data_IF_312128687019
#
_entry.id   IF_312128687019
#
_cell.length_a   1.000
_cell.length_b   1.000
_cell.length_c   1.000
_cell.angle_alpha   90.00
_cell.angle_beta   90.00
_cell.angle_gamma   90.00
#
_symmetry.space_group_name_H-M   'P 1'
#
loop_
_entity.id
_entity.type
_entity.pdbx_description
1 polymer ?
#
# COMPACT_ATOMS: atom_id res chain seq x y z
N UNK A 1 34.01 35.58 25.49
CA UNK A 1 34.24 34.00 24.50
C UNK A 1 33.51 33.10 25.36
N UNK A 2 32.97 32.34 24.60
CA UNK A 2 32.38 30.61 25.18
C UNK A 2 31.58 30.69 26.13
N UNK A 3 30.24 30.83 25.49
CA UNK A 3 29.43 29.92 24.85
C UNK A 3 28.43 29.18 25.57
N UNK A 4 27.30 29.71 26.05
CA UNK A 4 26.30 28.96 26.74
C UNK A 4 25.61 27.91 25.65
N UNK A 5 25.86 27.03 25.70
CA UNK A 5 24.45 25.81 24.85
C UNK A 5 23.51 26.33 25.32
N UNK A 6 22.52 26.34 24.36
CA UNK A 6 20.92 25.83 24.74
C UNK A 6 21.01 24.42 24.45
N UNK A 7 20.17 23.43 25.44
CA UNK A 7 19.48 22.14 25.10
C UNK A 7 18.36 22.50 24.00
N UNK A 8 18.67 21.98 22.92
CA UNK A 8 17.93 21.67 22.15
C UNK A 8 17.23 20.33 21.68
N UNK A 9 16.75 19.91 22.71
CA UNK A 9 15.65 18.73 22.42
C UNK A 9 14.80 19.00 23.16
N UNK A 10 14.12 19.78 22.85
CA UNK A 10 12.41 20.35 22.86
C UNK A 10 11.57 19.44 21.45
N UNK A 11 10.56 18.75 22.37
CA UNK A 11 9.71 17.73 21.58
C UNK A 11 8.40 18.56 21.43
N UNK A 12 8.97 19.35 19.96
CA UNK A 12 7.91 20.36 19.70
C UNK A 12 6.64 19.67 19.21
N UNK A 13 5.61 19.42 19.83
CA UNK A 13 4.70 19.04 19.32
C UNK A 13 4.46 18.65 18.04
N UNK A 14 4.78 16.96 17.99
CA UNK A 14 3.95 16.34 16.63
C UNK A 14 2.57 16.38 16.45
N UNK A 15 1.79 17.88 16.02
CA UNK A 15 0.40 17.79 15.56
C UNK A 15 -0.46 16.60 15.34
N UNK A 16 -1.18 16.33 16.49
CA UNK A 16 -2.23 15.23 16.17
C UNK A 16 -2.77 15.32 14.87
N UNK A 17 -2.48 13.84 14.43
CA UNK A 17 -2.76 13.97 12.77
C UNK A 17 -4.23 14.22 12.26
N UNK A 18 -4.66 14.63 12.06
CA UNK A 18 -6.16 15.65 11.31
C UNK A 18 -7.06 14.14 10.98
N UNK A 19 -7.84 14.72 12.03
CA UNK A 19 -9.23 13.61 11.55
C UNK A 19 -10.08 13.44 10.30
N UNK A 20 -10.09 14.68 9.64
CA UNK A 20 -10.30 14.54 8.42
C UNK A 20 -11.98 14.31 8.14
N UNK A 21 -12.53 14.86 7.14
CA UNK A 21 -13.72 14.92 6.65
C UNK A 21 -14.20 13.22 6.23
N UNK A 22 -15.18 12.66 6.24
CA UNK A 22 -15.63 11.09 5.62
C UNK A 22 -16.18 11.29 4.37
N UNK A 23 -16.77 12.42 3.97
CA UNK A 23 -17.43 12.83 3.22
C UNK A 23 -16.48 14.05 1.55
N UNK A 24 -16.71 13.68 1.17
CA UNK A 24 -16.25 14.92 0.58
C UNK A 24 -16.92 16.28 0.16
N UNK A 25 -17.74 16.35 0.57
CA UNK A 25 -18.63 17.36 0.51
C UNK A 25 -18.88 17.85 1.81
N UNK A 26 -18.05 17.25 2.56
CA UNK A 26 -18.04 17.87 4.23
C UNK A 26 -16.45 18.75 4.26
N UNK A 27 -15.29 18.61 3.42
CA UNK A 27 -14.32 18.44 3.28
C UNK A 27 -14.19 20.56 2.98
N UNK A 28 -13.91 21.07 4.03
CA UNK A 28 -13.20 23.11 4.13
C UNK A 28 -12.58 23.41 3.09
N UNK A 29 -12.98 24.05 2.18
CA UNK A 29 -12.67 24.85 1.17
C UNK A 29 -10.88 25.09 1.52
N UNK A 30 -10.61 25.60 2.66
CA UNK A 30 -9.72 26.04 2.64
C UNK A 30 -8.27 24.22 3.02
N UNK A 31 -9.37 23.43 3.25
CA UNK A 31 -8.41 22.07 3.53
C UNK A 31 -8.18 21.15 1.86
N UNK A 32 -9.02 21.68 1.20
CA UNK A 32 -9.41 21.31 -0.20
C UNK A 32 -7.76 22.27 -0.76
N UNK A 33 -7.85 23.42 -0.69
CA UNK A 33 -6.93 24.48 -1.38
C UNK A 33 -5.20 23.95 -0.87
N UNK A 34 -5.51 23.56 0.38
CA UNK A 34 -4.21 23.09 0.92
C UNK A 34 -3.52 21.67 0.37
N UNK A 35 -4.86 20.53 0.03
CA UNK A 35 -4.34 19.40 -0.57
C UNK A 35 -3.97 19.84 -1.80
N UNK A 36 -4.68 20.66 -2.69
CA UNK A 36 -4.57 20.51 -4.30
C UNK A 36 -3.12 21.73 -4.18
N UNK A 37 -2.88 22.46 -3.48
CA UNK A 37 -1.47 22.96 -3.58
C UNK A 37 -0.42 22.13 -3.13
N UNK A 38 -0.68 20.34 -2.29
CA UNK A 38 0.34 19.95 -2.09
C UNK A 38 0.98 20.27 -0.91
N UNK A 39 0.48 21.00 -0.13
CA UNK A 39 0.67 21.74 1.37
C UNK A 39 0.40 20.72 2.35
N UNK A 40 -0.42 19.94 2.42
CA UNK A 40 -0.80 19.06 3.29
C UNK A 40 -0.84 17.20 3.12
N UNK A 41 -0.55 16.46 3.80
CA UNK A 41 -0.97 15.19 2.86
C UNK A 41 -2.80 14.72 3.66
N UNK A 42 -3.71 14.08 2.87
CA UNK A 42 -4.65 13.67 3.08
C UNK A 42 -5.32 12.84 4.57
N UNK A 43 -6.00 12.82 5.27
CA UNK A 43 -6.70 12.37 6.55
C UNK A 43 -7.42 11.12 5.98
N UNK A 44 -8.46 11.10 4.93
CA UNK A 44 -9.00 10.35 4.87
C UNK A 44 -8.90 9.49 3.38
N UNK A 45 -9.74 8.96 2.61
CA UNK A 45 -10.21 8.72 1.57
C UNK A 45 -10.54 9.79 0.72
N UNK A 46 -11.88 10.34 1.68
CA UNK A 46 -12.89 11.46 0.88
C UNK A 46 -11.72 12.17 0.37
N UNK A 47 -10.81 13.01 1.31
CA UNK A 47 -9.95 13.92 1.03
C UNK A 47 -9.15 13.79 -0.38
N UNK A 48 -8.40 12.34 -0.69
CA UNK A 48 -7.72 12.05 -1.60
C UNK A 48 -8.57 11.92 -2.64
N UNK A 49 -9.83 11.74 -2.74
CA UNK A 49 -10.40 11.24 -4.07
C UNK A 49 -11.24 13.21 -4.28
N UNK A 50 -11.16 13.91 -3.24
CA UNK A 50 -11.75 15.18 -3.89
C UNK A 50 -10.55 16.13 -4.37
N UNK A 51 -9.12 15.36 -4.22
CA UNK A 51 -7.91 16.38 -4.55
C UNK A 51 -8.59 16.57 -6.23
N UNK A 52 -8.19 17.64 -6.82
CA UNK A 52 -7.92 18.13 -7.93
C UNK A 52 -6.05 17.96 -8.50
N UNK A 53 -6.05 16.60 -9.67
CA UNK A 53 -4.94 16.06 -9.83
C UNK A 53 -4.10 17.12 -10.75
N UNK A 54 -4.69 17.58 -11.82
CA UNK A 54 -3.73 18.69 -12.48
C UNK A 54 -3.57 19.94 -11.50
N UNK A 55 -4.22 20.46 -10.37
CA UNK A 55 -3.97 21.96 -9.90
C UNK A 55 -2.77 20.85 -8.91
N UNK A 56 -2.98 19.56 -8.36
CA UNK A 56 -1.80 19.14 -7.81
C UNK A 56 -0.35 18.64 -8.36
N UNK A 57 -1.02 18.81 -9.65
CA UNK A 57 0.24 18.65 -10.32
C UNK A 57 0.75 19.82 -10.88
N UNK A 58 0.70 20.76 -11.11
CA UNK A 58 0.77 22.52 -11.46
C UNK A 58 1.56 22.58 -10.08
N UNK A 59 0.85 22.32 -8.66
CA UNK A 59 1.68 22.70 -7.26
C UNK A 59 2.90 22.46 -7.41
N UNK A 60 2.90 20.94 -7.39
CA UNK A 60 4.33 20.01 -6.94
C UNK A 60 5.56 19.90 -8.36
N UNK A 61 4.92 20.18 -9.57
CA UNK A 61 5.60 19.58 -10.56
C UNK A 61 5.44 19.96 -12.14
N UNK A 62 5.25 21.67 -11.66
CA UNK A 62 4.68 22.23 -12.24
C UNK A 62 5.40 22.13 -14.52
N UNK A 63 6.61 21.70 -14.51
CA UNK A 63 7.73 21.14 -15.56
C UNK A 63 6.74 19.91 -16.83
N UNK A 64 5.83 19.34 -15.76
CA UNK A 64 4.92 18.23 -16.87
C UNK A 64 3.65 18.64 -16.98
N UNK A 65 3.25 19.80 -16.14
CA UNK A 65 1.37 20.46 -16.10
C UNK A 65 1.18 20.16 -17.52
N UNK A 66 1.82 20.58 -18.31
CA UNK A 66 1.11 20.52 -19.67
C UNK A 66 0.95 19.27 -20.08
N UNK A 67 1.71 18.70 -20.05
CA UNK A 67 2.00 17.29 -20.55
C UNK A 67 0.29 15.97 -19.91
N UNK A 68 0.69 16.69 -18.20
CA UNK A 68 0.01 15.99 -17.34
C UNK A 68 -1.46 16.20 -17.55
N UNK A 69 -1.88 17.58 -18.21
CA UNK A 69 -3.08 17.79 -18.61
C UNK A 69 -3.35 17.17 -19.79
N UNK A 70 -2.86 16.83 -21.00
CA UNK A 70 -3.29 15.83 -22.12
C UNK A 70 -3.63 14.61 -21.70
N UNK A 71 -2.54 14.09 -20.72
CA UNK A 71 -3.13 12.34 -20.77
C UNK A 71 -4.19 12.35 -19.67
N UNK A 72 -4.27 13.57 -18.88
CA UNK A 72 -5.74 13.21 -17.63
C UNK A 72 -7.19 13.79 -18.03
N UNK A 73 -7.21 14.03 -19.73
CA UNK A 73 -8.41 14.86 -20.01
C UNK A 73 -9.54 14.24 -20.46
N UNK A 74 -9.20 12.53 -19.99
CA UNK A 74 -10.56 11.72 -20.00
C UNK A 74 -10.94 11.08 -18.59
N UNK A 75 -12.08 10.59 -19.18
CA UNK A 75 -12.98 10.09 -17.85
C UNK A 75 -12.34 8.87 -16.97
N UNK A 76 -10.99 8.95 -15.75
CA UNK A 76 -10.08 8.29 -15.68
C UNK A 76 -10.35 7.83 -13.80
N UNK A 77 -10.97 6.71 -13.40
CA UNK A 77 -10.89 6.22 -11.73
C UNK A 77 -9.44 6.76 -11.14
N UNK A 78 -9.78 6.73 -9.89
CA UNK A 78 -8.29 7.31 -9.13
C UNK A 78 -6.95 6.56 -9.52
N UNK A 79 -7.12 4.75 -9.92
CA UNK A 79 -5.73 4.26 -9.36
C UNK A 79 -5.43 4.58 -11.17
N UNK A 80 -6.27 4.80 -12.10
CA UNK A 80 -5.75 5.20 -13.37
C UNK A 80 -4.83 6.91 -13.30
N UNK A 81 -5.83 7.66 -12.72
CA UNK A 81 -5.03 8.78 -12.51
C UNK A 81 -3.86 8.53 -11.42
N UNK A 82 -3.29 7.85 -10.87
CA UNK A 82 -2.44 7.98 -10.04
C UNK A 82 -1.32 7.16 -10.70
N UNK A 83 -1.50 6.29 -11.96
CA UNK A 83 -0.80 5.58 -12.59
C UNK A 83 -0.03 6.32 -13.82
N UNK A 84 -1.16 6.95 -14.04
CA UNK A 84 -1.00 8.35 -15.65
C UNK A 84 0.07 9.25 -15.37
N UNK A 85 -0.49 9.58 -14.03
CA UNK A 85 0.59 10.94 -13.21
C UNK A 85 1.94 10.31 -13.09
N UNK A 86 1.89 8.73 -12.28
CA UNK A 86 3.32 8.25 -12.02
C UNK A 86 4.40 7.98 -13.26
N UNK A 87 4.10 7.50 -14.34
CA UNK A 87 4.20 7.06 -15.31
C UNK A 87 4.70 8.33 -16.04
N UNK A 88 4.52 9.44 -16.25
CA UNK A 88 4.29 10.60 -16.58
C UNK A 88 6.04 10.87 -16.41
N UNK A 89 5.68 10.91 -14.34
CA UNK A 89 7.18 11.64 -13.85
C UNK A 89 7.99 10.42 -14.03
N UNK A 90 8.01 9.32 -14.30
CA UNK A 90 8.82 8.17 -14.33
C UNK A 90 9.90 8.78 -15.59
N UNK A 91 9.03 8.39 -16.54
CA UNK A 91 9.61 9.25 -18.04
C UNK A 91 10.43 10.37 -18.17
N UNK A 92 9.48 11.58 -17.70
CA UNK A 92 10.40 12.85 -17.58
C UNK A 92 11.28 13.21 -16.79
N UNK A 93 11.61 12.72 -15.06
CA UNK A 93 11.73 13.35 -14.26
C UNK A 93 12.96 11.91 -13.71
N UNK A 94 12.41 10.93 -14.07
CA UNK A 94 13.36 9.83 -13.88
C UNK A 94 13.84 9.57 -12.34
N UNK A 95 15.03 8.83 -12.12
CA UNK A 95 15.19 8.67 -10.62
C UNK A 95 15.91 9.36 -10.14
N UNK A 96 16.21 10.93 -10.41
CA UNK A 96 16.00 12.68 -10.30
C UNK A 96 14.90 12.83 -9.34
N UNK A 97 13.66 13.06 -10.20
CA UNK A 97 12.62 13.01 -9.59
C UNK A 97 12.17 12.42 -8.49
N UNK A 98 11.96 10.85 -8.71
CA UNK A 98 11.95 9.67 -7.78
C UNK A 98 12.65 10.45 -6.42
N UNK A 99 13.86 10.64 -6.13
CA UNK A 99 14.42 11.04 -5.29
C UNK A 99 14.06 12.35 -3.75
N UNK A 100 12.96 13.34 -5.01
CA UNK A 100 12.80 14.14 -4.52
C UNK A 100 11.46 14.07 -4.21
N UNK A 101 10.45 13.48 -5.05
CA UNK A 101 9.08 13.63 -4.91
C UNK A 101 8.61 12.49 -3.39
N UNK A 102 9.49 11.39 -3.32
CA UNK A 102 9.31 10.34 -2.12
C UNK A 102 9.43 11.34 -1.09
N UNK A 103 9.43 12.12 -0.85
CA UNK A 103 9.56 12.91 0.34
C UNK A 103 8.98 13.92 0.57
N UNK A 104 8.19 14.43 -0.89
CA UNK A 104 7.15 15.65 -0.69
C UNK A 104 5.96 15.06 0.15
N UNK A 105 5.68 16.81 1.36
CA UNK A 105 5.05 16.79 2.11
C UNK A 105 3.32 16.47 1.89
N UNK A 106 2.97 16.25 0.80
CA UNK A 106 1.79 15.46 0.20
C UNK A 106 2.16 13.63 -0.02
N UNK A 107 0.85 13.39 0.48
CA UNK A 107 0.91 11.63 0.59
C UNK A 107 0.82 11.43 -1.05
N UNK A 108 -0.63 11.94 -1.60
CA UNK A 108 -0.21 11.54 -3.13
C UNK A 108 0.42 12.07 -4.13
N UNK A 109 1.38 12.52 -3.70
CA UNK A 109 2.85 13.05 -4.68
C UNK A 109 3.93 11.79 -4.20
N UNK A 110 3.83 11.37 -2.88
CA UNK A 110 4.55 10.44 -2.68
C UNK A 110 3.83 8.78 -3.38
N UNK A 111 2.43 8.84 -3.53
CA UNK A 111 2.10 8.39 -4.29
C UNK A 111 2.53 7.78 -5.73
N UNK A 112 2.17 9.23 -6.29
CA UNK A 112 2.69 9.24 -7.87
C UNK A 112 4.59 8.63 -7.69
N UNK A 113 5.12 8.73 -6.67
CA UNK A 113 6.53 8.47 -6.17
C UNK A 113 6.63 6.68 -6.45
N UNK A 114 5.49 6.12 -5.93
CA UNK A 114 5.43 4.27 -6.31
C UNK A 114 5.17 3.98 -7.58
N UNK A 115 4.27 4.57 -7.85
CA UNK A 115 3.62 4.34 -9.65
C UNK A 115 4.93 4.91 -10.40
N UNK A 116 5.80 5.64 -9.94
CA UNK A 116 7.11 6.07 -10.75
C UNK A 116 8.15 4.93 -10.51
N UNK A 117 8.49 4.15 -9.53
CA UNK A 117 8.95 2.80 -9.20
C UNK A 117 8.64 1.70 -9.92
N UNK A 118 7.40 1.98 -10.24
CA UNK A 118 6.62 0.65 -11.34
C UNK A 118 6.91 1.27 -12.95
N UNK A 119 6.80 2.20 -13.16
CA UNK A 119 6.83 2.76 -14.85
C UNK A 119 8.91 3.23 -15.23
N UNK A 120 9.55 3.29 -13.91
CA UNK A 120 10.86 2.92 -14.68
C UNK A 120 11.44 2.08 -15.44
N UNK A 121 12.03 2.07 -16.86
CA UNK A 121 12.54 1.29 -17.71
C UNK A 121 13.62 0.50 -17.09
N UNK A 122 13.78 -0.95 -17.82
CA UNK A 122 14.79 -1.68 -17.71
C UNK A 122 15.15 -1.99 -16.42
N UNK A 123 14.27 -1.92 -15.20
CA UNK A 123 14.80 -1.84 -13.91
C UNK A 123 14.62 -3.85 -13.53
N UNK A 124 15.23 -4.23 -13.12
CA UNK A 124 14.89 -5.86 -12.39
C UNK A 124 14.28 -5.59 -11.37
N UNK A 125 13.21 -6.68 -10.76
CA UNK A 125 11.85 -6.44 -9.49
C UNK A 125 12.95 -6.38 -8.17
N UNK A 126 14.19 -7.08 -7.72
CA UNK A 126 14.74 -6.78 -6.88
C UNK A 126 15.40 -4.97 -6.55
N UNK A 127 15.53 -4.60 -7.47
CA UNK A 127 15.84 -2.93 -7.81
C UNK A 127 14.10 -2.08 -7.75
N UNK A 128 13.61 -3.16 -8.17
CA UNK A 128 11.88 -2.18 -7.74
C UNK A 128 12.13 -2.40 -6.59
N UNK A 129 11.93 -3.12 -5.91
CA UNK A 129 11.61 -3.46 -4.06
C UNK A 129 12.61 -2.68 -3.59
N UNK A 130 13.61 -2.64 -3.90
CA UNK A 130 14.81 -1.64 -3.18
C UNK A 130 14.24 -0.20 -3.36
N UNK A 131 13.82 0.18 -4.10
CA UNK A 131 13.38 1.81 -4.40
C UNK A 131 12.08 2.12 -3.73
N UNK A 132 10.93 0.64 -4.04
CA UNK A 132 9.70 1.43 -3.27
C UNK A 132 9.77 0.78 -1.37
N UNK A 133 10.31 0.55 -1.04
CA UNK A 133 10.51 0.28 0.48
C UNK A 133 10.22 0.87 1.15
N UNK A 134 10.89 2.48 0.98
CA UNK A 134 10.82 3.70 1.56
C UNK A 134 9.63 3.80 1.85
N UNK A 135 8.63 3.52 0.50
CA UNK A 135 7.28 4.07 0.25
C UNK A 135 6.23 3.52 0.63
N UNK A 136 6.66 2.17 0.93
CA UNK A 136 5.92 0.36 1.43
C UNK A 136 5.99 0.98 2.93
N UNK A 137 7.06 1.62 3.10
CA UNK A 137 6.98 2.07 4.77
C UNK A 137 6.70 3.50 5.95
N UNK A 138 5.95 3.84 4.35
CA UNK A 138 5.87 5.14 4.67
C UNK A 138 5.11 5.04 5.52
N UNK A 139 4.89 6.30 6.51
CA UNK A 139 3.77 7.17 7.83
C UNK A 139 2.48 6.94 7.39
N UNK A 140 2.29 7.26 6.57
CA UNK A 140 0.64 7.60 5.62
C UNK A 140 0.38 6.76 5.00
N UNK A 141 -0.87 6.35 5.78
CA UNK A 141 -1.40 4.91 4.94
C UNK A 141 -1.52 4.69 3.39
N UNK A 142 -1.78 6.21 3.18
CA UNK A 142 -2.52 5.97 1.59
C UNK A 142 -1.19 5.83 0.93
N UNK A 143 -0.19 6.22 0.97
CA UNK A 143 1.65 5.72 0.39
C UNK A 143 1.58 4.36 0.09
N UNK A 144 1.40 3.42 1.54
CA UNK A 144 1.65 2.52 1.40
C UNK A 144 0.35 1.51 1.09
N UNK A 145 -0.68 1.91 0.70
CA UNK A 145 -1.53 1.03 -0.26
C UNK A 145 -1.04 1.56 -1.80
N UNK A 146 -0.47 2.88 -2.27
CA UNK A 146 0.33 2.87 -3.46
C UNK A 146 1.23 2.29 -3.64
N UNK A 147 1.83 2.34 -3.07
CA UNK A 147 3.29 1.12 -2.66
C UNK A 147 3.15 -0.07 -3.34
N UNK A 148 1.72 -0.78 -2.58
CA UNK A 148 1.82 -2.37 -3.42
C UNK A 148 1.25 -2.02 -4.32
N UNK A 149 -0.27 -1.33 -4.66
CA UNK A 149 -1.09 -1.25 -5.83
C UNK A 149 -0.07 -1.00 -7.12
N UNK A 150 0.98 -0.04 -7.26
CA UNK A 150 1.93 0.49 -8.05
C UNK A 150 3.06 -0.87 -8.38
N UNK A 151 3.16 -1.90 -7.50
CA UNK A 151 4.41 -2.22 -8.02
C UNK A 151 3.80 -3.68 -8.19
N UNK A 152 2.12 -4.27 -7.52
CA UNK A 152 1.92 -5.77 -8.27
C UNK A 152 2.09 -6.31 -9.60
N UNK A 153 1.48 -5.62 -10.74
CA UNK A 153 1.90 -5.94 -11.71
C UNK A 153 2.91 -6.82 -11.73
N UNK A 154 4.52 -6.00 -11.81
CA UNK A 154 5.80 -6.42 -11.54
C UNK A 154 5.63 -7.96 -10.77
N UNK A 155 5.54 -8.35 -9.24
CA UNK A 155 5.22 -8.67 -8.43
C UNK A 155 4.31 -10.60 -9.38
N UNK A 156 3.22 -10.03 -9.60
CA UNK A 156 2.27 -10.95 -10.73
C UNK A 156 3.29 -11.78 -11.95
N UNK A 157 3.69 -10.93 -12.60
CA UNK A 157 4.16 -11.88 -13.52
C UNK A 157 5.87 -12.24 -13.51
N UNK A 158 6.43 -12.08 -12.25
CA UNK A 158 7.25 -13.13 -12.08
C UNK A 158 7.18 -13.91 -10.47
N UNK A 159 6.20 -13.91 -10.58
CA UNK A 159 5.88 -14.75 -9.19
C UNK A 159 6.64 -15.30 -8.29
N UNK A 160 6.95 -16.38 -8.56
CA UNK A 160 8.42 -17.11 -8.18
C UNK A 160 9.43 -16.47 -7.47
N UNK A 161 9.84 -15.36 -8.27
CA UNK A 161 11.06 -13.94 -7.79
C UNK A 161 10.64 -13.57 -6.93
N UNK A 162 9.28 -13.05 -6.97
CA UNK A 162 8.90 -12.19 -6.19
C UNK A 162 8.61 -12.72 -4.88
N UNK A 163 8.02 -13.67 -4.86
CA UNK A 163 7.82 -14.21 -3.02
C UNK A 163 9.11 -14.79 -2.53
N UNK A 164 10.30 -15.19 -3.42
CA UNK A 164 11.71 -15.51 -2.70
C UNK A 164 11.96 -13.65 -2.15
N UNK A 165 11.80 -12.82 -3.24
CA UNK A 165 12.28 -11.22 -2.63
C UNK A 165 11.50 -10.90 -1.41
N UNK A 166 9.89 -10.93 -1.36
CA UNK A 166 9.48 -10.58 -0.05
C UNK A 166 9.54 -11.67 0.80
N UNK A 167 10.03 -12.66 0.66
CA UNK A 167 10.17 -13.53 1.87
C UNK A 167 10.69 -12.75 2.92
N UNK A 168 12.07 -12.12 3.00
CA UNK A 168 12.85 -12.04 4.23
C UNK A 168 12.20 -9.98 4.89
N UNK A 169 11.19 -9.75 4.03
CA UNK A 169 10.27 -8.77 4.56
C UNK A 169 9.43 -8.92 5.79
N UNK A 170 9.05 -10.37 5.57
CA UNK A 170 8.57 -10.99 6.82
C UNK A 170 8.95 -10.86 8.20
N UNK A 171 10.32 -10.91 8.38
CA UNK A 171 11.04 -10.91 9.14
C UNK A 171 11.42 -9.78 9.67
N UNK A 172 10.83 -8.23 8.57
CA UNK A 172 11.33 -7.08 8.87
C UNK A 172 10.40 -6.10 10.69
N UNK A 173 11.36 -5.80 11.02
CA UNK A 173 11.16 -4.70 12.46
C UNK A 173 9.79 -3.88 12.12
N UNK A 174 9.53 -3.37 11.01
CA UNK A 174 8.93 -2.52 10.49
C UNK A 174 6.97 -2.99 10.04
N UNK A 175 6.57 -3.56 11.01
CA UNK A 175 4.91 -3.85 10.64
C UNK A 175 4.01 -3.56 8.91
N UNK A 176 4.83 -2.15 8.88
CA UNK A 176 4.35 -2.28 7.47
C UNK A 176 5.16 -2.94 6.04
N UNK A 177 5.96 -2.99 6.39
CA UNK A 177 7.12 -3.72 5.47
C UNK A 177 6.48 -5.27 5.50
N UNK A 178 5.84 -6.11 6.60
CA UNK A 178 5.80 -6.88 6.60
C UNK A 178 4.67 -7.32 6.08
N UNK A 179 3.65 -6.68 6.83
CA UNK A 179 2.21 -6.47 5.74
C UNK A 179 2.14 -5.85 4.18
N UNK A 180 3.22 -5.21 3.39
CA UNK A 180 3.82 -4.84 2.44
C UNK A 180 3.65 -6.31 1.79
N UNK A 181 4.43 -7.64 1.83
CA UNK A 181 4.80 -8.67 1.59
C UNK A 181 3.61 -9.28 1.37
N UNK A 182 2.59 -9.57 1.85
CA UNK A 182 1.27 -10.24 2.39
C UNK A 182 0.14 -9.31 1.53
N UNK A 183 0.14 -8.10 1.10
CA UNK A 183 -0.67 -7.43 0.90
C UNK A 183 -0.30 -7.37 -0.13
N UNK A 184 0.64 -6.99 -0.93
CA UNK A 184 1.08 -7.06 -2.47
C UNK A 184 0.21 -8.27 -3.37
N UNK A 185 0.70 -9.25 -2.81
CA UNK A 185 0.60 -10.97 -3.28
C UNK A 185 -1.15 -11.33 -3.04
N UNK A 186 -1.71 -10.87 -2.08
CA UNK A 186 -3.67 -11.28 -1.93
C UNK A 186 -3.57 -11.67 -3.60
N UNK A 187 -4.41 -12.97 -3.33
CA UNK A 187 -4.66 -14.00 -3.90
C UNK A 187 -5.96 -12.90 -5.35
N UNK A 188 -6.80 -12.13 -4.65
CA UNK A 188 -7.79 -11.35 -4.80
C UNK A 188 -7.86 -9.92 -4.50
N UNK A 189 -6.69 -9.24 -4.70
CA UNK A 189 -6.79 -7.78 -4.12
C UNK A 189 -7.88 -6.92 -4.80
N UNK A 190 -8.23 -5.89 -4.03
CA UNK A 190 -9.60 -4.98 -4.42
C UNK A 190 -8.78 -3.85 -5.32
N UNK A 191 -9.83 -3.39 -6.45
CA UNK A 191 -9.33 -2.00 -7.31
C UNK A 191 -7.96 -2.81 -8.30
N UNK A 192 -7.75 -3.98 -7.84
CA UNK A 192 -6.47 -4.60 -8.44
C UNK A 192 -6.25 -5.91 -9.90
N UNK A 193 -5.87 -6.70 -10.54
CA UNK A 193 -5.90 -7.53 -11.24
C UNK A 193 -5.56 -8.95 -10.21
N UNK A 194 -6.56 -9.74 -10.08
CA UNK A 194 -6.47 -11.56 -9.62
C UNK A 194 -4.66 -11.56 -10.08
N UNK A 195 -4.39 -12.44 -8.65
CA UNK A 195 -3.01 -13.37 -9.41
C UNK A 195 -3.75 -14.38 -9.32
N UNK A 196 -3.56 -15.35 -10.82
CA UNK A 196 -4.08 -16.40 -11.22
C UNK A 196 -3.83 -17.64 -10.37
N UNK A 197 -2.34 -17.68 -10.61
CA UNK A 197 -1.49 -18.70 -9.88
C UNK A 197 -1.80 -18.42 -7.85
N UNK A 198 -1.84 -18.08 -7.70
CA UNK A 198 -2.18 -17.96 -6.21
C UNK A 198 -4.10 -18.08 -5.50
N UNK A 199 -4.40 -18.21 -6.85
CA UNK A 199 -5.87 -18.59 -6.64
C UNK A 199 -6.27 -20.12 -6.96
N UNK A 200 -5.38 -20.62 -7.82
CA UNK A 200 -5.07 -21.79 -7.95
C UNK A 200 -4.59 -22.89 -7.34
N UNK A 201 -3.07 -22.68 -6.66
CA UNK A 201 -1.99 -22.86 -5.82
C UNK A 201 -1.88 -21.78 -4.95
N UNK A 202 -2.68 -21.64 -3.74
CA UNK A 202 -2.03 -20.58 -2.59
C UNK A 202 -0.97 -21.00 -1.55
N UNK A 203 -0.69 -22.95 -1.79
CA UNK A 203 0.37 -23.35 -1.07
C UNK A 203 2.05 -22.40 -1.50
N UNK A 204 1.71 -21.86 -2.39
CA UNK A 204 3.08 -21.25 -3.23
C UNK A 204 3.19 -19.98 -2.13
N UNK A 205 1.81 -19.16 -1.49
CA UNK A 205 2.14 -18.28 -0.64
C UNK A 205 2.63 -18.59 0.96
N UNK A 206 2.53 -19.53 0.86
CA UNK A 206 2.56 -20.09 2.35
C UNK A 206 4.37 -19.53 2.97
N UNK A 207 5.41 -19.51 2.24
CA UNK A 207 6.69 -18.36 2.97
C UNK A 207 6.25 -17.40 3.01
N UNK A 208 5.28 -16.22 2.73
CA UNK A 208 5.01 -15.32 3.34
C UNK A 208 4.14 -15.05 4.26
N UNK A 209 3.23 -16.59 4.66
CA UNK A 209 1.80 -16.27 5.02
C UNK A 209 2.66 -17.07 6.84
N UNK A 210 3.61 -18.25 6.74
CA UNK A 210 3.56 -18.91 7.59
C UNK A 210 4.74 -18.14 9.04
N UNK A 211 5.43 -17.28 8.20
CA UNK A 211 6.44 -16.92 9.43
C UNK A 211 5.12 -15.48 10.00
N UNK A 212 3.93 -14.84 9.35
CA UNK A 212 3.16 -14.20 10.48
C UNK A 212 1.86 -14.14 11.20
N UNK A 213 1.52 -15.74 10.88
CA UNK A 213 0.58 -16.73 11.53
C UNK A 213 0.20 -16.07 12.86
N UNK A 214 1.34 -15.39 13.50
CA UNK A 214 1.36 -14.89 15.23
C UNK A 214 1.64 -13.77 15.22
N UNK A 215 2.05 -12.77 13.97
CA UNK A 215 2.44 -11.20 14.45
C UNK A 215 1.79 -10.41 15.38
N UNK A 216 2.92 -9.69 15.88
CA UNK A 216 2.00 -9.29 16.85
C UNK A 216 1.13 -7.78 16.80
N UNK A 217 0.97 -7.43 15.10
CA UNK A 217 0.71 -5.86 15.12
C UNK A 217 -0.38 -6.76 14.16
N UNK A 218 -1.92 -5.97 14.78
CA UNK A 218 -2.71 -6.21 14.21
C UNK A 218 -3.14 -5.57 12.92
N UNK A 219 -1.85 -5.14 12.46
CA UNK A 219 -2.28 -4.25 10.98
C UNK A 219 -1.54 -5.26 10.35
N UNK A 220 -0.98 -6.49 10.36
CA UNK A 220 -0.35 -6.70 9.93
C UNK A 220 -1.18 -8.64 9.58
N UNK A 221 -1.64 -9.12 10.83
CA UNK A 221 -2.63 -10.17 10.91
C UNK A 221 -4.06 -9.56 10.28
N UNK A 222 -4.65 -8.86 10.10
CA UNK A 222 -5.93 -8.65 9.39
C UNK A 222 -5.27 -8.61 7.51
N UNK A 223 -3.85 -8.15 7.16
CA UNK A 223 -3.52 -8.42 6.15
C UNK A 223 -3.45 -10.16 6.13
N UNK A 224 -2.73 -10.94 6.50
CA UNK A 224 -2.47 -12.26 6.83
C UNK A 224 -4.41 -12.74 6.80
N UNK A 225 -5.32 -12.44 7.22
CA UNK A 225 -6.86 -12.88 7.43
C UNK A 225 -7.42 -12.70 6.10
N UNK A 226 -7.02 -11.43 5.33
CA UNK A 226 -7.62 -11.12 3.98
C UNK A 226 -7.18 -11.76 3.07
N UNK A 227 -6.06 -12.32 3.13
CA UNK A 227 -4.91 -12.89 2.09
C UNK A 227 -6.03 -14.35 1.97
N UNK A 228 -6.01 -15.05 3.27
CA UNK A 228 -6.76 -16.09 3.37
C UNK A 228 -8.05 -16.37 3.33
N UNK A 229 -8.80 -15.03 3.36
CA UNK A 229 -10.15 -14.76 3.05
C UNK A 229 -10.34 -14.92 1.54
N UNK A 230 -9.18 -14.52 0.97
CA UNK A 230 -9.30 -14.19 -0.86
C UNK A 230 -8.86 -16.05 -1.15
N UNK A 231 -8.15 -16.40 -0.91
CA UNK A 231 -7.89 -18.01 -1.01
C UNK A 231 -9.22 -18.70 -0.77
N UNK A 232 -9.97 -18.17 0.25
CA UNK A 232 -10.68 -19.28 0.20
C UNK A 232 -12.13 -19.11 -0.85
N UNK A 233 -11.98 -18.26 -1.42
CA UNK A 233 -12.90 -18.10 -2.33
C UNK A 233 -12.94 -19.18 -4.02
N UNK A 234 -11.66 -19.62 -3.94
CA UNK A 234 -11.46 -20.29 -4.63
C UNK A 234 -10.80 -21.85 -3.87
N UNK A 235 -10.30 -21.80 -3.07
CA UNK A 235 -9.34 -22.77 -2.49
C UNK A 235 -10.10 -23.12 -1.02
N UNK A 236 -11.56 -23.40 -0.61
CA UNK A 236 -12.04 -23.21 1.00
C UNK A 236 -11.33 -24.01 1.07
N UNK A 237 -11.29 -25.65 1.22
CA UNK A 237 -10.83 -26.44 2.15
C UNK A 237 -9.36 -27.05 2.29
N UNK A 238 -8.40 -25.83 1.63
CA UNK A 238 -6.95 -25.86 2.09
C UNK A 238 -6.99 -24.62 3.19
N UNK A 239 -7.98 -23.96 2.70
CA UNK A 239 -7.82 -22.48 3.78
C UNK A 239 -8.50 -23.50 5.20
N UNK A 240 -9.14 -24.07 5.19
CA UNK A 240 -9.90 -24.93 6.75
C UNK A 240 -8.45 -25.78 6.87
N UNK A 241 -7.90 -26.70 6.25
CA UNK A 241 -6.69 -27.51 6.73
C UNK A 241 -5.32 -26.58 7.95
N UNK A 242 -4.93 -25.23 6.54
CA UNK A 242 -4.38 -24.94 6.96
C UNK A 242 -4.98 -23.90 8.48
N UNK A 243 -5.96 -23.23 8.38
CA UNK A 243 -6.29 -22.99 9.31
C UNK A 243 -6.61 -23.43 10.80
N UNK A 244 -6.40 -24.93 11.01
CA UNK A 244 -6.78 -26.27 11.60
C UNK A 244 -5.45 -26.62 12.04
N UNK A 245 -4.56 -26.67 10.95
CA UNK A 245 -3.43 -26.96 11.38
C UNK A 245 -2.82 -25.66 12.66
N UNK A 246 -2.83 -24.77 12.16
CA UNK A 246 -2.55 -23.08 12.82
C UNK A 246 -2.67 -23.18 14.06
N UNK A 247 -4.51 -23.50 14.45
CA UNK A 247 -4.75 -23.71 15.91
C UNK A 247 -4.12 -24.77 16.63
N UNK A 248 -3.51 -25.59 15.75
CA UNK A 248 -2.75 -26.70 17.18
C UNK A 248 -1.43 -25.97 17.56
N UNK A 249 -0.87 -25.64 15.67
CA UNK A 249 0.55 -25.52 15.91
C UNK A 249 1.10 -23.91 16.73
N UNK A 250 0.09 -23.18 17.01
CA UNK A 250 0.46 -21.70 17.08
C UNK A 250 -0.82 -21.45 17.84
N UNK A 251 -1.79 -21.63 19.06
CA UNK A 251 -2.51 -21.59 19.58
C UNK A 251 -2.41 -19.97 20.72
N UNK A 252 -1.76 -19.19 19.98
CA UNK A 252 -1.73 -17.75 20.19
C UNK A 252 -2.95 -16.75 20.01
N UNK A 253 -3.20 -16.40 21.18
CA UNK A 253 -3.95 -15.04 20.38
C UNK A 253 -4.47 -14.05 19.18
N UNK A 254 -3.17 -13.92 18.38
CA UNK A 254 -3.16 -13.03 17.12
C UNK A 254 -3.51 -14.43 16.16
N UNK A 255 -3.10 -15.51 16.18
CA UNK A 255 -3.12 -16.97 15.53
C UNK A 255 -4.66 -16.73 15.80
N UNK A 256 -5.35 -17.15 16.75
CA UNK A 256 -6.74 -17.32 16.83
C UNK A 256 -7.60 -16.01 16.05
N UNK A 257 -7.15 -15.10 16.30
CA UNK A 257 -7.89 -14.12 15.66
C UNK A 257 -7.59 -13.87 14.27
N UNK A 258 -6.53 -14.18 13.68
CA UNK A 258 -6.29 -14.38 12.09
C UNK A 258 -7.28 -15.55 11.51
N UNK A 259 -7.20 -16.39 12.42
CA UNK A 259 -8.13 -17.73 11.83
C UNK A 259 -9.55 -17.35 11.89
N UNK A 260 -9.94 -16.72 12.70
CA UNK A 260 -11.92 -16.09 12.92
C UNK A 260 -11.62 -15.42 12.01
N UNK A 261 -11.16 -14.30 11.16
CA UNK A 261 -11.31 -13.48 10.08
C UNK A 261 -11.10 -13.98 8.95
N UNK A 262 -10.31 -14.79 8.50
CA UNK A 262 -9.78 -15.26 7.67
C UNK A 262 -11.05 -16.44 7.38
N UNK A 263 -11.86 -17.02 8.11
CA UNK A 263 -12.60 -17.80 7.47
C UNK A 263 -14.29 -17.24 7.88
N UNK A 264 -14.25 -16.04 7.68
CA UNK A 264 -15.43 -15.07 7.67
C UNK A 264 -16.48 -15.34 7.06
N UNK A 265 -16.05 -15.67 5.63
CA UNK A 265 -16.98 -15.86 4.36
C UNK A 265 -16.93 -17.53 3.99
N UNK A 266 -16.28 -18.17 5.06
CA UNK A 266 -16.92 -19.49 5.01
C UNK A 266 -17.74 -19.90 5.90
N UNK A 267 -17.73 -19.63 7.47
CA UNK A 267 -18.74 -19.15 8.12
C UNK A 267 -19.81 -19.24 7.28
N UNK A 268 -19.90 -17.61 6.74
CA UNK A 268 -21.42 -17.17 6.22
C UNK A 268 -21.76 -18.32 5.65
N UNK A 269 -21.16 -18.85 4.51
CA UNK A 269 -21.48 -19.25 3.71
C UNK A 269 -22.28 -20.90 3.87
N UNK A 270 -21.44 -21.80 4.79
CA UNK A 270 -22.30 -22.70 6.10
C UNK A 270 -23.60 -22.23 6.27
N UNK A 271 -23.82 -21.37 6.92
CA UNK A 271 -24.66 -20.46 7.69
C UNK A 271 -25.85 -20.57 6.44
N UNK A 272 -25.71 -20.08 5.41
CA UNK A 272 -26.69 -19.62 4.15
C UNK A 272 -27.16 -21.38 3.86
N UNK A 273 -26.68 -22.22 3.88
CA UNK A 273 -26.85 -23.48 3.57
C UNK A 273 -27.80 -24.76 4.44
N UNK A 274 -27.56 -23.65 5.77
CA UNK A 274 -28.90 -24.79 6.80
C UNK A 274 -30.04 -23.78 6.53
#
# INVERSE_FOLDING_TARGET
MTNSSPDRDDPAFAQPARSGATRMADIPAAILAQLNAGQLPTATLAEGLAIDMLALVQAAVPEVAELAAERLAGDLGIVQRMSVVGTLLAEELGLYGLRHLKKHPADTVRGWAAYMVAGLPGRPLDERLELIRPLADDPHFAVREWAWLALRPHLASDLPAALELLQPWTGADSANLRRFAVESTRPRGVWCAHIAALKHDPAAGLALLEPLRADDQRYVQLSVANWLNDASKSQPEWVRALCERWAVESPAPATVWIINHATRTLRKAAAAAR
#
